data_IF_817367610460
#
_entry.id   IF_817367610460
#
_cell.length_a   1.000
_cell.length_b   1.000
_cell.length_c   1.000
_cell.angle_alpha   90.00
_cell.angle_beta   90.00
_cell.angle_gamma   90.00
#
_symmetry.space_group_name_H-M   'P 1'
#
loop_
_entity.id
_entity.type
_entity.pdbx_description
1 polymer ?
#
# COMPACT_ATOMS: atom_id res chain seq x y z
N UNK A 1 -16.50 -3.63 -25.96
CA UNK A 1 -16.01 -4.46 -25.09
C UNK A 1 -15.69 -4.05 -23.69
N UNK A 2 -16.45 -5.33 -22.89
CA UNK A 2 -16.81 -5.06 -21.28
C UNK A 2 -15.70 -5.46 -21.09
N UNK A 3 -14.64 -5.06 -20.14
CA UNK A 3 -13.77 -5.96 -19.59
C UNK A 3 -13.87 -5.83 -18.30
N UNK A 4 -14.98 -7.10 -18.12
CA UNK A 4 -14.71 -7.53 -16.44
C UNK A 4 -13.50 -8.07 -16.27
N UNK A 5 -12.36 -6.85 -15.77
CA UNK A 5 -11.57 -7.15 -14.87
C UNK A 5 -12.23 -8.15 -13.17
N UNK A 6 -11.87 -9.39 -13.16
CA UNK A 6 -12.61 -9.89 -12.42
C UNK A 6 -11.27 -10.14 -11.08
N UNK A 7 -12.00 -9.80 -9.74
CA UNK A 7 -11.01 -9.74 -8.82
C UNK A 7 -9.94 -10.83 -8.64
N UNK A 8 -10.41 -12.39 -9.20
CA UNK A 8 -9.59 -13.39 -9.43
C UNK A 8 -8.53 -12.94 -10.27
N UNK A 9 -8.64 -12.37 -11.59
CA UNK A 9 -7.45 -12.72 -12.25
C UNK A 9 -6.73 -11.46 -11.89
N UNK A 10 -7.13 -10.37 -11.52
CA UNK A 10 -5.85 -9.54 -10.52
C UNK A 10 -5.52 -10.18 -9.39
N UNK A 11 -5.98 -10.73 -8.59
CA UNK A 11 -5.20 -11.34 -7.54
C UNK A 11 -5.15 -13.25 -7.91
N UNK A 12 -5.24 -13.72 -8.88
CA UNK A 12 -4.63 -14.98 -9.28
C UNK A 12 -3.66 -15.15 -10.18
N UNK A 13 -2.68 -13.94 -10.07
CA UNK A 13 -0.86 -14.00 -9.73
C UNK A 13 -0.27 -14.39 -8.62
N UNK A 14 -1.15 -14.38 -7.71
CA UNK A 14 -0.68 -14.59 -6.46
C UNK A 14 -1.67 -15.67 -5.13
N UNK A 15 -2.11 -16.88 -5.74
CA UNK A 15 -2.96 -17.75 -4.92
C UNK A 15 -2.45 -19.50 -5.77
N UNK A 16 -1.18 -19.67 -4.99
CA UNK A 16 -1.52 -21.38 -5.01
C UNK A 16 -0.34 -21.53 -4.37
N UNK A 17 -0.56 -21.81 -2.78
CA UNK A 17 0.78 -23.05 -2.24
C UNK A 17 0.16 -22.75 -0.86
N UNK A 18 -1.02 -23.58 0.13
CA UNK A 18 -1.46 -23.80 1.42
C UNK A 18 -0.54 -24.56 1.27
N UNK A 19 -0.31 -24.41 2.59
CA UNK A 19 0.56 -25.46 3.58
C UNK A 19 0.78 -25.01 5.02
N UNK A 20 -0.26 -25.85 5.67
CA UNK A 20 -1.12 -25.34 7.09
C UNK A 20 0.60 -26.43 7.20
N UNK A 21 1.54 -25.47 8.54
CA UNK A 21 2.52 -25.25 9.69
C UNK A 21 2.04 -25.21 10.69
N UNK A 22 1.79 -26.27 11.52
CA UNK A 22 1.76 -26.20 13.19
C UNK A 22 2.65 -25.22 13.82
N UNK A 23 2.92 -23.87 13.60
CA UNK A 23 4.31 -23.59 14.24
C UNK A 23 3.51 -22.64 15.85
N UNK A 24 4.18 -23.77 17.23
CA UNK A 24 3.86 -22.65 18.31
C UNK A 24 4.16 -21.74 18.36
N UNK A 25 3.28 -20.39 18.80
CA UNK A 25 3.09 -19.28 19.07
C UNK A 25 3.61 -18.95 20.62
N UNK A 26 5.15 -18.03 20.30
CA UNK A 26 5.32 -17.83 21.67
C UNK A 26 4.25 -16.77 22.39
N UNK A 27 4.11 -17.05 23.47
CA UNK A 27 3.69 -16.43 24.17
C UNK A 27 4.25 -14.14 23.88
N UNK A 28 3.26 -13.61 23.08
CA UNK A 28 3.62 -12.71 23.34
C UNK A 28 2.95 -11.96 24.42
N UNK A 29 3.83 -10.87 25.27
CA UNK A 29 3.21 -10.46 26.85
C UNK A 29 1.84 -9.35 26.28
N UNK A 30 0.87 -10.08 26.78
CA UNK A 30 -0.23 -8.92 26.87
C UNK A 30 0.04 -7.74 27.81
N UNK A 31 0.40 -6.68 27.06
CA UNK A 31 0.53 -5.36 27.75
C UNK A 31 -1.34 -5.48 27.28
N UNK A 32 -1.37 -4.80 28.88
CA UNK A 32 -2.95 -4.31 29.18
C UNK A 32 -3.74 -3.19 28.75
N UNK A 33 -4.88 -2.70 27.83
CA UNK A 33 -4.86 -1.86 27.05
C UNK A 33 -5.21 -0.41 28.24
N UNK A 34 -4.27 0.22 28.22
CA UNK A 34 -4.06 1.38 29.05
C UNK A 34 -2.68 2.33 28.44
N UNK A 35 -2.19 1.28 28.17
CA UNK A 35 -0.63 2.24 27.35
C UNK A 35 -0.89 2.41 26.43
N UNK A 36 -0.22 3.79 25.69
CA UNK A 36 -0.12 4.06 24.07
C UNK A 36 -0.55 3.01 23.30
N UNK A 37 -1.98 2.82 22.91
CA UNK A 37 -2.38 2.24 21.68
C UNK A 37 -1.78 2.54 20.30
N UNK A 38 -1.34 3.48 20.51
CA UNK A 38 -0.52 3.59 18.40
C UNK A 38 1.15 3.20 18.77
N UNK A 39 1.45 3.78 20.02
CA UNK A 39 2.98 2.85 20.24
C UNK A 39 2.97 1.36 20.52
N UNK A 40 1.80 0.33 20.81
CA UNK A 40 1.71 -0.65 20.56
C UNK A 40 1.27 -1.44 19.61
N UNK A 41 0.42 -0.66 18.49
CA UNK A 41 0.17 -1.28 17.31
C UNK A 41 1.60 -0.75 16.39
N UNK A 42 2.46 0.60 16.31
CA UNK A 42 3.35 0.52 15.93
C UNK A 42 4.46 -0.33 16.07
N UNK A 43 4.62 -0.53 17.29
CA UNK A 43 5.87 -1.95 17.17
C UNK A 43 4.93 -3.28 17.45
N UNK A 44 4.01 -3.87 17.14
CA UNK A 44 3.67 -5.04 16.43
C UNK A 44 3.59 -5.09 15.13
N UNK A 45 3.83 -3.87 13.64
CA UNK A 45 3.76 -3.83 12.89
C UNK A 45 5.56 -3.93 12.35
N UNK A 46 6.06 -3.10 13.13
CA UNK A 46 7.44 -3.10 13.02
C UNK A 46 7.79 -4.71 13.18
N UNK A 47 7.81 -4.84 14.47
CA UNK A 47 8.70 -6.16 14.86
C UNK A 47 7.99 -7.37 13.84
N UNK A 48 7.11 -7.34 13.58
CA UNK A 48 6.02 -8.66 12.58
C UNK A 48 6.91 -8.71 11.25
N UNK A 49 7.67 -7.10 11.00
CA UNK A 49 8.28 -6.87 9.30
C UNK A 49 9.84 -7.31 10.02
N UNK A 50 10.36 -7.07 11.27
CA UNK A 50 11.50 -7.55 11.17
C UNK A 50 11.74 -8.49 11.22
N UNK A 51 11.23 -9.21 12.01
CA UNK A 51 11.20 -11.12 12.91
C UNK A 51 10.62 -11.99 11.45
N UNK A 52 9.24 -11.69 10.79
CA UNK A 52 8.82 -12.97 10.04
C UNK A 52 9.74 -12.93 8.69
N UNK A 53 9.69 -14.63 8.37
CA UNK A 53 10.25 -15.12 7.64
C UNK A 53 9.53 -15.04 5.85
N UNK A 54 8.93 -14.68 6.18
CA UNK A 54 7.58 -14.11 5.17
C UNK A 54 7.93 -13.38 4.57
N UNK A 55 8.78 -12.30 5.04
CA UNK A 55 9.30 -11.04 4.78
C UNK A 55 10.74 -10.98 4.06
N UNK A 56 10.47 -11.50 2.93
CA UNK A 56 11.39 -12.36 1.59
C UNK A 56 10.90 -12.20 0.23
N UNK A 57 11.72 -11.74 -0.66
CA UNK A 57 11.67 -12.18 -2.07
C UNK A 57 11.91 -13.50 -2.58
N UNK A 58 12.05 -14.41 -1.43
CA UNK A 58 12.71 -15.75 -1.82
C UNK A 58 13.46 -16.01 -3.07
N UNK A 59 14.21 -15.33 -3.42
CA UNK A 59 15.91 -15.59 -3.84
C UNK A 59 16.54 -16.47 -3.03
N UNK A 60 17.44 -17.18 -3.71
CA UNK A 60 18.52 -17.93 -3.23
C UNK A 60 18.96 -17.52 -1.76
N UNK A 61 19.45 -15.99 -1.58
CA UNK A 61 19.98 -15.54 -0.72
C UNK A 61 18.82 -15.39 0.51
N UNK A 62 17.55 -14.98 0.10
CA UNK A 62 16.38 -15.04 1.37
C UNK A 62 16.37 -13.84 1.65
N UNK A 63 17.25 -12.66 0.61
CA UNK A 63 16.64 -11.36 0.94
C UNK A 63 15.43 -10.74 1.42
N UNK A 64 15.14 -10.13 2.04
CA UNK A 64 14.03 -9.54 2.73
C UNK A 64 13.32 -8.76 1.56
N UNK A 65 12.24 -8.37 1.69
CA UNK A 65 11.37 -7.74 0.46
C UNK A 65 11.12 -5.79 0.92
N UNK A 66 10.81 -5.90 2.34
CA UNK A 66 10.99 -4.64 2.96
C UNK A 66 12.02 -4.22 4.17
N UNK A 67 12.52 -3.01 3.77
CA UNK A 67 12.93 -2.54 5.01
C UNK A 67 11.46 -2.11 6.30
N UNK A 68 12.10 -1.82 7.48
CA UNK A 68 10.98 -1.25 8.57
C UNK A 68 10.15 0.20 8.41
N UNK A 69 9.24 -0.48 8.27
CA UNK A 69 7.91 0.26 8.26
C UNK A 69 8.08 1.78 8.45
N UNK A 70 7.39 2.26 8.06
CA UNK A 70 6.55 3.47 8.38
C UNK A 70 5.11 3.36 9.23
N UNK A 71 4.49 3.80 10.13
CA UNK A 71 2.81 3.67 10.76
C UNK A 71 2.21 4.92 11.22
N UNK A 72 1.54 4.92 10.74
CA UNK A 72 0.38 6.10 10.68
C UNK A 72 -1.11 5.95 10.88
N UNK A 73 -1.61 7.02 12.04
CA UNK A 73 -3.31 7.18 12.48
C UNK A 73 -3.99 7.64 11.83
N UNK A 74 -5.49 7.67 11.49
CA UNK A 74 -6.25 8.97 11.24
C UNK A 74 -7.10 8.15 12.16
N UNK A 75 -7.56 9.41 12.06
CA UNK A 75 -9.23 9.19 12.92
C UNK A 75 -10.50 9.05 11.43
N UNK A 76 -11.58 8.01 12.29
CA UNK A 76 -12.64 7.64 11.40
C UNK A 76 -13.60 9.05 10.78
N UNK A 77 -13.04 9.85 11.97
CA UNK A 77 -14.30 11.19 11.69
C UNK A 77 -13.48 12.00 10.75
N UNK A 78 -12.16 11.95 10.27
CA UNK A 78 -11.54 12.92 9.92
C UNK A 78 -12.39 13.32 8.42
N UNK A 79 -12.67 14.63 7.79
CA UNK A 79 -12.85 15.39 7.06
C UNK A 79 -12.47 14.58 5.81
N UNK A 80 -10.82 14.85 5.73
CA UNK A 80 -10.44 13.96 4.43
C UNK A 80 -10.72 13.03 3.56
N UNK A 81 -11.87 11.70 4.54
CA UNK A 81 -12.25 10.88 3.99
C UNK A 81 -13.17 11.22 3.37
N UNK A 82 -14.13 11.89 3.52
CA UNK A 82 -15.02 12.91 2.31
C UNK A 82 -14.45 13.44 1.27
N UNK A 83 -13.45 13.79 1.75
CA UNK A 83 -12.94 14.81 0.36
C UNK A 83 -12.47 13.59 -0.48
N UNK A 84 -11.36 12.82 -0.27
CA UNK A 84 -11.82 11.62 -1.08
C UNK A 84 -12.78 10.51 -1.89
N UNK A 85 -13.64 11.34 -1.34
CA UNK A 85 -15.48 10.38 -2.10
C UNK A 85 -15.24 11.43 -3.10
N UNK A 86 -15.32 12.92 -2.71
CA UNK A 86 -15.86 13.66 -3.90
C UNK A 86 -14.85 13.85 -4.63
N UNK A 87 -13.39 13.76 -4.47
CA UNK A 87 -12.47 13.65 -5.25
C UNK A 87 -12.38 12.54 -6.47
N UNK A 88 -12.17 11.06 -5.67
CA UNK A 88 -12.08 10.08 -6.39
C UNK A 88 -13.12 9.08 -6.78
N UNK A 89 -14.79 9.60 -6.29
CA UNK A 89 -16.10 8.88 -6.68
C UNK A 89 -17.21 8.73 -5.49
N UNK A 90 -18.21 8.56 -5.92
CA UNK A 90 -19.42 7.89 -4.95
C UNK A 90 -19.04 6.74 -4.34
N UNK A 91 -18.38 5.81 -4.85
CA UNK A 91 -18.06 4.82 -4.60
C UNK A 91 -16.69 4.36 -3.53
N UNK A 92 -16.06 5.44 -3.69
CA UNK A 92 -14.59 5.27 -2.59
C UNK A 92 -15.46 5.71 -1.25
N UNK A 93 -14.86 4.40 -0.64
CA UNK A 93 -15.78 4.04 1.16
C UNK A 93 -15.09 4.95 2.26
N UNK A 94 -15.66 5.62 3.01
CA UNK A 94 -15.18 6.54 4.04
C UNK A 94 -14.82 5.23 5.16
N UNK A 95 -13.97 5.31 6.43
CA UNK A 95 -14.15 4.57 7.61
C UNK A 95 -15.27 3.52 8.28
N UNK A 96 -16.28 4.69 8.35
CA UNK A 96 -17.48 4.06 8.54
C UNK A 96 -18.32 3.17 7.93
N UNK A 97 -18.68 3.19 6.76
CA UNK A 97 -18.90 2.40 5.64
C UNK A 97 -18.32 1.42 5.27
N UNK A 98 -16.95 0.88 5.29
CA UNK A 98 -16.49 -0.29 4.96
C UNK A 98 -16.65 -1.28 6.37
N UNK A 99 -16.33 -0.57 7.36
CA UNK A 99 -16.63 -0.95 8.87
C UNK A 99 -18.30 -1.44 9.15
N UNK A 100 -19.06 -0.50 9.08
CA UNK A 100 -20.66 -1.29 8.79
C UNK A 100 -21.01 -2.56 8.06
N UNK A 101 -20.19 -2.15 6.60
CA UNK A 101 -20.64 -3.50 5.51
C UNK A 101 -19.80 -4.92 6.16
N UNK A 102 -18.79 -4.72 6.92
CA UNK A 102 -18.27 -5.85 7.84
C UNK A 102 -18.75 -6.21 8.79
N UNK A 103 -18.94 -5.62 9.96
CA UNK A 103 -19.86 -5.70 10.90
C UNK A 103 -21.47 -4.44 11.31
N UNK A 104 -22.42 -4.87 10.64
CA UNK A 104 -23.56 -5.03 10.67
C UNK A 104 -23.81 -5.04 11.80
N UNK A 105 -23.84 -5.75 12.82
CA UNK A 105 -24.10 -6.07 14.70
C UNK A 105 -23.49 -5.33 15.09
N UNK A 106 -22.17 -4.52 15.05
CA UNK A 106 -21.61 -3.35 15.46
C UNK A 106 -22.01 -2.43 15.27
N UNK A 107 -22.58 -1.73 16.56
CA UNK A 107 -22.52 -0.01 16.36
C UNK A 107 -21.53 0.50 16.30
N UNK A 108 -21.28 1.47 15.44
CA UNK A 108 -19.88 2.21 15.75
C UNK A 108 -20.12 3.51 15.06
N UNK A 109 -19.58 4.84 15.60
CA UNK A 109 -19.73 6.09 15.39
C UNK A 109 -18.32 6.51 14.17
N UNK A 110 -18.12 7.27 13.58
CA UNK A 110 -17.29 7.65 13.01
C UNK A 110 -15.49 8.08 14.28
N UNK A 111 -16.31 8.74 15.00
CA UNK A 111 -15.12 9.10 15.64
C UNK A 111 -14.66 8.34 16.77
N UNK A 112 -14.95 6.81 16.68
CA UNK A 112 -14.84 5.49 17.30
C UNK A 112 -13.70 4.82 16.74
N UNK A 113 -13.49 5.53 15.59
CA UNK A 113 -13.04 4.62 14.37
C UNK A 113 -11.48 5.23 14.32
N UNK A 114 -10.26 4.44 13.88
CA UNK A 114 -9.15 4.41 13.76
C UNK A 114 -8.82 4.13 12.26
N UNK A 115 -7.71 4.69 11.12
CA UNK A 115 -7.54 3.93 10.10
C UNK A 115 -5.66 3.95 10.50
N UNK A 116 -5.52 2.50 10.26
CA UNK A 116 -3.71 2.20 10.80
C UNK A 116 -3.51 1.72 9.64
N UNK A 117 -2.80 2.74 9.07
CA UNK A 117 -1.98 2.79 7.91
C UNK A 117 -0.26 2.30 8.28
N UNK A 118 0.27 1.65 7.38
CA UNK A 118 1.89 1.34 6.96
C UNK A 118 2.20 1.41 5.72
N UNK A 119 3.53 2.08 5.77
CA UNK A 119 4.01 1.87 4.52
C UNK A 119 5.28 0.79 4.43
N UNK A 120 5.60 0.25 3.52
CA UNK A 120 6.84 -0.80 3.57
C UNK A 120 7.63 -0.42 2.38
N UNK A 121 8.96 0.26 2.82
CA UNK A 121 9.67 0.50 1.38
C UNK A 121 10.80 -0.85 0.77
N UNK A 122 10.98 -0.17 0.11
CA UNK A 122 11.99 -1.85 -0.69
C UNK A 122 13.51 -1.37 -0.02
N UNK A 123 13.61 -2.47 -0.09
CA UNK A 123 15.16 -2.50 0.69
C UNK A 123 15.61 -2.04 -0.69
N UNK A 124 17.40 -1.61 -0.28
CA UNK A 124 18.47 -0.80 -0.88
C UNK A 124 18.43 -1.80 -2.19
N UNK A 125 18.60 -3.29 -2.04
CA UNK A 125 19.05 -4.04 -3.01
C UNK A 125 18.19 -4.19 -4.12
N UNK A 126 16.98 -4.22 -3.72
CA UNK A 126 15.77 -4.32 -4.94
C UNK A 126 15.96 -3.10 -5.41
N UNK A 127 15.76 -2.11 -5.26
CA UNK A 127 15.46 -0.59 -5.71
C UNK A 127 17.33 -0.04 -6.50
N UNK A 128 18.57 -0.63 -6.23
CA UNK A 128 19.66 -0.40 -6.90
C UNK A 128 19.46 -1.69 -8.55
N UNK A 129 18.93 -3.02 -7.97
CA UNK A 129 18.92 -3.33 -9.01
C UNK A 129 17.50 -3.45 -10.24
N UNK A 130 16.80 -2.67 -9.74
CA UNK A 130 15.85 -2.07 -10.81
C UNK A 130 16.35 -0.76 -11.31
N UNK A 131 16.59 0.27 -10.74
CA UNK A 131 17.57 1.23 -11.33
C UNK A 131 18.48 1.06 -12.40
N UNK A 132 19.47 -0.20 -12.68
CA UNK A 132 20.02 -0.25 -13.95
C UNK A 132 19.09 -0.91 -15.18
N UNK A 133 18.18 -1.23 -14.75
CA UNK A 133 16.97 -1.63 -16.22
C UNK A 133 16.41 -0.20 -16.90
N UNK A 134 15.69 -0.29 -18.17
CA UNK A 134 15.29 0.91 -18.37
C UNK A 134 13.78 0.25 -18.62
N UNK A 135 13.62 -0.74 -19.58
CA UNK A 135 12.31 -1.28 -20.37
C UNK A 135 11.64 -2.33 -19.37
N UNK A 136 12.44 -3.23 -19.30
CA UNK A 136 12.01 -4.26 -18.01
C UNK A 136 12.36 -4.65 -17.26
N UNK A 137 11.41 -5.17 -16.16
CA UNK A 137 11.67 -4.96 -14.62
C UNK A 137 13.03 -6.17 -14.18
N UNK A 138 14.06 -5.67 -13.13
CA UNK A 138 14.30 -7.00 -12.53
C UNK A 138 13.61 -8.02 -11.89
N UNK A 139 14.55 -9.03 -11.89
CA UNK A 139 13.99 -10.27 -11.27
C UNK A 139 13.42 -10.06 -9.76
N UNK A 140 14.62 -8.97 -9.00
CA UNK A 140 14.15 -9.09 -7.49
C UNK A 140 12.86 -8.27 -7.18
N UNK A 141 12.98 -7.16 -8.24
CA UNK A 141 11.70 -5.99 -8.22
C UNK A 141 10.15 -7.25 -8.51
N UNK A 142 10.00 -8.03 -9.63
CA UNK A 142 9.52 -9.18 -9.69
C UNK A 142 8.97 -9.57 -8.18
N UNK A 143 10.24 -10.43 -7.61
CA UNK A 143 9.74 -11.16 -7.10
C UNK A 143 8.88 -10.34 -5.71
N UNK A 144 9.67 -8.93 -5.55
CA UNK A 144 8.96 -8.07 -3.88
C UNK A 144 8.05 -7.99 -4.24
N UNK A 145 7.60 -7.57 -5.95
CA UNK A 145 6.01 -7.35 -6.54
C UNK A 145 5.17 -8.38 -5.84
N UNK A 146 5.63 -9.37 -5.59
CA UNK A 146 4.87 -11.05 -5.71
C UNK A 146 4.95 -10.82 -4.22
N UNK A 147 6.03 -11.78 -4.18
CA UNK A 147 6.00 -12.38 -2.58
C UNK A 147 5.90 -11.58 -1.43
N UNK A 148 6.48 -9.83 -1.92
CA UNK A 148 6.55 -9.20 -0.55
C UNK A 148 5.38 -8.44 -0.34
N UNK A 149 4.26 -8.18 -1.83
CA UNK A 149 2.82 -8.08 -1.57
C UNK A 149 2.06 -9.49 -0.31
N UNK A 150 2.19 -10.78 -0.65
CA UNK A 150 2.08 -11.91 -0.18
C UNK A 150 2.27 -11.66 1.56
N UNK A 151 3.63 -11.17 1.84
CA UNK A 151 4.01 -10.60 3.14
C UNK A 151 2.72 -9.37 3.49
N UNK A 152 2.61 -8.06 3.02
CA UNK A 152 2.11 -7.02 3.10
C UNK A 152 0.16 -7.95 3.50
N UNK A 153 -0.28 -9.20 2.74
CA UNK A 153 -1.33 -9.57 3.08
C UNK A 153 -1.47 -9.97 3.98
N UNK A 154 -0.46 -11.14 4.47
CA UNK A 154 -0.17 -11.54 6.01
C UNK A 154 -0.45 -10.32 6.84
N UNK A 155 0.53 -9.65 6.49
CA UNK A 155 0.58 -8.51 7.88
C UNK A 155 -0.87 -7.77 8.14
N UNK A 156 -1.21 -7.53 6.72
CA UNK A 156 -2.92 -6.92 7.31
C UNK A 156 -3.97 -7.66 8.04
N UNK A 157 -3.96 -8.63 7.87
CA UNK A 157 -4.41 -9.99 8.04
C UNK A 157 -4.40 -10.50 9.82
N UNK A 158 -2.40 -10.13 9.97
CA UNK A 158 -2.27 -10.43 11.43
C UNK A 158 -2.30 -9.53 12.43
N UNK A 159 -2.72 -8.00 12.22
CA UNK A 159 -2.95 -6.72 12.12
C UNK A 159 -4.43 -6.73 12.97
N UNK A 160 -5.33 -7.53 11.78
CA UNK A 160 -6.95 -7.16 11.86
C UNK A 160 -7.15 -8.01 12.86
N UNK A 161 -6.55 -9.80 13.12
CA UNK A 161 -6.80 -10.32 14.01
C UNK A 161 -6.21 -9.73 15.05
N UNK A 162 -5.47 -9.75 15.59
CA UNK A 162 -4.77 -9.16 16.83
C UNK A 162 -5.56 -8.10 17.49
N UNK A 163 -6.06 -7.00 16.40
CA UNK A 163 -6.97 -6.05 17.06
C UNK A 163 -8.45 -6.90 18.07
N UNK A 164 -8.54 -7.19 16.50
CA UNK A 164 -10.23 -8.37 17.26
C UNK A 164 -9.96 -9.40 18.55
N UNK A 165 -9.19 -9.97 18.84
CA UNK A 165 -8.58 -10.96 19.88
C UNK A 165 -8.31 -9.65 21.22
N UNK A 166 -7.96 -8.74 20.83
CA UNK A 166 -7.77 -7.37 21.49
C UNK A 166 -9.34 -6.82 21.89
N UNK A 167 -10.26 -7.25 21.25
CA UNK A 167 -11.50 -6.92 20.97
C UNK A 167 -12.09 -5.48 21.01
N UNK A 168 -10.78 -4.92 19.81
CA UNK A 168 -11.47 -4.10 18.92
C UNK A 168 -11.34 -4.64 17.24
N UNK A 169 -12.81 -4.62 17.34
CA UNK A 169 -13.24 -5.53 15.83
C UNK A 169 -12.46 -4.72 14.39
N UNK A 170 -11.84 -5.38 13.87
CA UNK A 170 -10.67 -4.56 12.53
C UNK A 170 -11.46 -5.22 11.31
N UNK A 171 -11.37 -4.37 9.97
CA UNK A 171 -11.47 -5.01 8.67
C UNK A 171 -10.46 -4.48 8.24
N UNK A 172 -9.73 -5.17 7.21
CA UNK A 172 -9.07 -5.32 5.80
C UNK A 172 -9.86 -4.14 4.90
N UNK A 173 -9.96 -3.02 4.52
CA UNK A 173 -10.99 -2.89 3.38
C UNK A 173 -10.52 -3.52 2.08
N UNK A 174 -9.59 -3.84 1.99
CA UNK A 174 -9.04 -4.91 0.51
C UNK A 174 -9.31 -5.64 -0.15
N UNK A 175 -9.66 -6.73 1.38
CA UNK A 175 -10.41 -7.83 1.30
C UNK A 175 -11.56 -7.89 1.52
N UNK A 176 -12.31 -7.16 1.87
CA UNK A 176 -13.94 -7.00 1.63
C UNK A 176 -14.52 -7.42 0.36
N UNK A 177 -15.40 -8.38 0.35
CA UNK A 177 -16.02 -9.00 -0.58
C UNK A 177 -17.12 -8.03 -1.66
N UNK A 178 -17.38 -6.98 -1.03
CA UNK A 178 -17.60 -5.50 -1.40
C UNK A 178 -16.43 -4.86 -2.16
N UNK A 179 -15.31 -5.19 -2.09
CA UNK A 179 -14.22 -4.31 -2.87
C UNK A 179 -14.17 -4.62 -4.21
N UNK A 180 -14.20 -3.41 -4.69
CA UNK A 180 -14.45 -2.95 -6.58
C UNK A 180 -13.41 -1.95 -7.21
N UNK A 181 -13.15 -2.66 -8.35
CA UNK A 181 -12.60 -1.46 -9.01
C UNK A 181 -13.28 -0.50 -10.03
N UNK A 182 -13.94 0.88 -10.09
CA UNK A 182 -14.29 1.70 -10.49
C UNK A 182 -13.85 2.66 -11.27
N UNK A 183 -14.44 3.75 -12.20
CA UNK A 183 -13.93 4.38 -13.43
C UNK A 183 -13.83 5.89 -12.14
N UNK A 184 -12.99 6.51 -11.67
CA UNK A 184 -13.60 8.03 -11.43
C UNK A 184 -13.41 8.81 -12.67
N UNK A 185 -14.29 9.99 -12.95
CA UNK A 185 -14.38 10.76 -13.81
C UNK A 185 -13.18 11.48 -14.01
N UNK A 186 -12.59 12.22 -12.65
CA UNK A 186 -11.36 12.58 -12.97
C UNK A 186 -10.18 11.85 -12.98
N UNK A 187 -10.01 10.85 -12.21
CA UNK A 187 -8.79 10.08 -12.69
C UNK A 187 -8.40 8.61 -13.14
N UNK A 188 -9.30 8.15 -13.57
CA UNK A 188 -9.99 7.12 -14.50
C UNK A 188 -10.16 5.98 -13.77
N UNK A 189 -9.43 5.09 -13.90
CA UNK A 189 -9.36 3.58 -12.81
C UNK A 189 -9.37 3.98 -11.38
N UNK A 190 -9.91 3.66 -10.73
CA UNK A 190 -9.64 3.69 -8.77
C UNK A 190 -10.52 2.29 -8.11
N UNK A 191 -10.41 2.33 -6.90
CA UNK A 191 -10.83 1.36 -6.05
C UNK A 191 -11.77 2.51 -4.98
N UNK A 192 -12.72 1.22 -4.83
CA UNK A 192 -13.55 1.56 -3.61
C UNK A 192 -12.92 2.16 -2.35
N UNK A 193 -11.69 1.55 -2.23
CA UNK A 193 -10.63 1.99 -0.96
C UNK A 193 -9.22 1.97 -1.37
N UNK A 194 -8.83 2.66 -1.05
CA UNK A 194 -7.00 3.29 -1.36
C UNK A 194 -5.86 3.10 -0.44
N UNK A 195 -4.79 2.45 -0.40
CA UNK A 195 -3.80 2.39 0.75
C UNK A 195 -3.09 3.55 0.74
N UNK A 196 -2.72 4.26 -0.41
CA UNK A 196 -1.87 5.57 -0.62
C UNK A 196 -3.19 6.17 -0.08
N UNK A 197 -3.94 6.62 -0.21
CA UNK A 197 -5.14 7.42 0.86
C UNK A 197 -5.02 7.19 2.01
N UNK A 198 -5.42 6.28 2.84
CA UNK A 198 -4.89 5.68 3.61
C UNK A 198 -3.91 6.12 4.41
N UNK A 199 -2.76 5.81 3.81
CA UNK A 199 -1.26 6.39 3.75
C UNK A 199 -1.10 7.87 4.68
N UNK A 200 -1.80 8.49 3.24
CA UNK A 200 -2.07 9.93 3.10
C UNK A 200 -2.82 10.67 4.51
N UNK A 201 -4.00 10.11 4.51
CA UNK A 201 -4.51 10.87 5.59
C UNK A 201 -4.35 10.11 7.15
N UNK A 202 -3.36 9.34 7.56
CA UNK A 202 -2.05 9.14 8.42
C UNK A 202 -0.97 9.64 8.85
N UNK A 203 -0.67 10.81 7.81
CA UNK A 203 0.33 11.62 8.34
C UNK A 203 1.77 11.07 7.41
N UNK A 204 1.68 10.01 6.06
CA UNK A 204 2.97 9.22 6.08
C UNK A 204 3.61 9.43 4.95
N UNK A 205 2.80 10.49 4.04
CA UNK A 205 3.52 11.02 2.77
C UNK A 205 2.04 12.28 1.98
N UNK A 206 2.51 12.68 0.52
CA UNK A 206 1.89 13.29 -0.30
C UNK A 206 2.10 12.86 -1.54
N UNK A 207 1.46 12.57 -2.61
CA UNK A 207 1.35 12.26 -3.79
C UNK A 207 2.61 13.56 -4.72
N UNK A 208 2.76 12.17 -5.29
CA UNK A 208 3.91 12.51 -6.55
C UNK A 208 3.05 12.71 -7.96
N UNK A 209 3.74 12.84 -9.03
CA UNK A 209 2.74 13.54 -10.85
C UNK A 209 2.76 11.93 -11.29
N UNK A 210 3.54 10.95 -10.26
CA UNK A 210 2.88 9.10 -11.15
C UNK A 210 1.95 8.74 -10.35
N UNK A 211 1.18 9.91 -9.51
CA UNK A 211 0.42 8.98 -8.24
C UNK A 211 1.02 8.04 -7.09
N UNK A 212 2.09 7.90 -6.93
CA UNK A 212 2.87 7.09 -5.82
C UNK A 212 2.89 8.52 -4.95
N UNK A 213 2.94 7.42 -3.78
CA UNK A 213 3.12 8.51 -2.43
C UNK A 213 4.48 8.33 -2.59
N UNK A 214 5.10 9.82 -1.96
CA UNK A 214 6.45 10.08 -1.58
C UNK A 214 6.39 10.33 -0.16
N UNK A 215 7.04 9.72 0.58
CA UNK A 215 7.09 9.27 2.30
C UNK A 215 8.46 9.90 2.78
N UNK A 216 8.67 9.33 4.45
CA UNK A 216 9.91 9.90 4.86
C UNK A 216 10.78 8.95 4.45
N UNK A 217 10.59 7.82 3.76
CA UNK A 217 11.46 6.53 3.42
C UNK A 217 11.49 6.63 1.68
N UNK A 218 10.64 7.92 0.75
CA UNK A 218 10.83 7.54 -0.39
C UNK A 218 9.67 7.06 -1.22
N UNK A 219 9.34 6.92 -1.89
CA UNK A 219 8.17 6.59 -2.98
C UNK A 219 8.40 4.65 -3.32
N UNK A 220 9.27 4.49 -3.29
CA UNK A 220 9.84 3.23 -3.67
C UNK A 220 9.10 1.88 -2.46
N UNK A 221 8.06 1.82 -2.60
CA UNK A 221 7.23 1.18 -1.39
C UNK A 221 5.86 0.44 -1.73
N UNK A 222 5.51 -0.05 -1.02
CA UNK A 222 4.28 -0.67 -0.72
C UNK A 222 3.27 0.11 0.70
N UNK A 223 1.80 0.07 0.61
CA UNK A 223 0.77 0.66 1.75
C UNK A 223 0.16 -0.30 2.21
N UNK A 224 -0.35 -1.09 3.08
CA UNK A 224 -1.36 -1.47 3.65
C UNK A 224 -2.22 -0.50 4.69
N UNK A 225 -3.50 -1.24 5.03
CA UNK A 225 -3.94 -0.27 6.18
C UNK A 225 -5.08 -1.33 6.67
N UNK A 226 -5.63 -0.88 8.26
CA UNK A 226 -6.87 -1.80 8.59
C UNK A 226 -7.78 -0.44 9.18
N UNK A 227 -9.36 -0.91 8.93
CA UNK A 227 -9.93 -0.08 9.86
C UNK A 227 -10.40 -0.30 11.06
N UNK A 228 -10.02 -0.49 12.52
CA UNK A 228 -10.59 -0.57 13.48
C UNK A 228 -11.50 0.22 14.70
N UNK A 229 -12.22 -0.36 15.40
CA UNK A 229 -12.89 0.10 16.26
C UNK A 229 -12.25 0.51 17.47
N UNK A 230 -11.42 1.39 17.45
CA UNK A 230 -10.37 1.94 18.79
C UNK A 230 -10.44 3.34 18.80
N UNK A 231 -9.74 3.45 19.83
CA UNK A 231 -9.38 5.28 20.13
C UNK A 231 -7.85 5.40 19.84
N UNK A 232 -7.44 6.17 19.14
CA UNK A 232 -5.97 5.92 19.22
C UNK A 232 -5.94 8.00 18.55
N UNK A 233 -4.66 8.42 18.94
CA UNK A 233 -4.65 9.95 18.67
C UNK A 233 -3.86 9.68 17.14
N UNK A 234 -4.31 10.44 15.94
CA UNK A 234 -3.63 10.56 14.89
C UNK A 234 -2.47 11.12 14.61
N UNK A 235 -1.58 10.29 13.81
CA UNK A 235 -0.76 10.97 13.47
C UNK A 235 -0.86 12.51 12.74
N UNK A 236 -0.07 13.52 13.51
CA UNK A 236 0.53 14.75 12.99
C UNK A 236 0.67 14.77 11.18
N UNK A 237 -0.42 15.24 10.45
CA UNK A 237 -0.04 15.36 8.89
C UNK A 237 1.05 16.64 8.93
N UNK A 238 2.48 16.94 8.55
CA UNK A 238 3.26 17.53 8.32
C UNK A 238 3.45 18.36 7.03
N UNK A 239 1.74 18.10 6.46
CA UNK A 239 1.61 18.87 4.72
C UNK A 239 0.86 19.74 4.88
N UNK A 240 0.72 20.43 3.85
CA UNK A 240 -0.91 21.74 3.87
C UNK A 240 -1.33 20.69 2.49
N UNK A 241 -0.37 20.09 1.48
CA UNK A 241 -1.21 20.02 0.06
C UNK A 241 -0.27 18.56 -0.14
N UNK A 242 -1.72 18.40 -0.94
CA UNK A 242 -1.42 16.62 -1.32
C UNK A 242 -0.35 16.17 -2.39
N UNK A 243 0.27 17.62 -2.86
CA UNK A 243 1.35 17.19 -3.50
C UNK A 243 2.56 17.68 -3.10
N UNK A 244 2.91 18.29 -1.72
CA UNK A 244 3.79 18.97 -1.19
C UNK A 244 5.00 18.44 -1.42
N UNK A 245 5.25 17.49 -1.13
CA UNK A 245 6.81 16.24 -1.24
C UNK A 245 7.12 16.30 -2.58
N UNK A 246 6.07 16.33 -3.99
CA UNK A 246 6.90 16.61 -4.92
C UNK A 246 7.15 17.53 -5.65
N UNK A 247 8.72 17.70 -5.86
CA UNK A 247 9.30 18.90 -6.67
C UNK A 247 8.49 19.21 -7.93
N UNK A 248 7.89 18.02 -8.66
CA UNK A 248 7.39 18.57 -9.92
C UNK A 248 6.34 19.55 -10.04
N UNK A 249 5.40 19.79 -8.70
CA UNK A 249 4.42 20.56 -8.23
C UNK A 249 4.89 21.60 -7.30
N UNK A 250 5.53 21.51 -6.80
CA UNK A 250 6.21 22.38 -6.06
C UNK A 250 7.36 23.66 -6.02
N UNK A 251 8.16 22.98 -7.18
CA UNK A 251 9.58 23.76 -7.70
C UNK A 251 9.55 23.93 -9.40
N UNK A 252 8.21 23.01 -9.97
CA UNK A 252 8.18 22.86 -11.58
C UNK A 252 9.37 22.37 -11.83
N UNK A 253 10.50 22.00 -11.11
CA UNK A 253 11.85 21.65 -11.11
C UNK A 253 12.21 19.73 -11.64
N UNK A 254 11.16 19.17 -11.92
CA UNK A 254 11.23 17.66 -11.92
C UNK A 254 10.48 17.45 -12.45
N UNK A 255 10.36 15.72 -13.44
CA UNK A 255 9.88 15.42 -14.42
C UNK A 255 10.98 13.73 -14.28
N UNK A 256 10.97 13.60 -13.58
CA UNK A 256 12.20 12.27 -13.66
C UNK A 256 11.25 11.15 -14.01
N UNK A 257 10.25 10.74 -13.22
CA UNK A 257 9.56 9.37 -13.03
C UNK A 257 8.33 9.23 -14.76
N UNK A 258 8.46 10.59 -14.79
CA UNK A 258 7.84 10.49 -16.65
C UNK A 258 8.59 10.09 -17.68
N UNK A 259 10.01 10.62 -17.61
CA UNK A 259 11.24 10.33 -18.10
C UNK A 259 11.98 8.32 -18.26
N UNK A 260 11.73 8.32 -16.67
CA UNK A 260 12.02 6.73 -16.19
C UNK A 260 10.99 6.13 -16.71
N UNK A 261 9.34 6.40 -17.21
CA UNK A 261 8.14 5.79 -17.71
C UNK A 261 8.62 5.15 -19.25
N UNK A 262 8.35 3.55 -19.34
CA UNK A 262 9.44 2.92 -20.66
C UNK A 262 7.69 2.63 -21.49
N UNK A 263 6.59 3.21 -21.04
CA UNK A 263 5.22 3.04 -21.44
C UNK A 263 4.55 5.00 -21.68
N UNK A 264 5.20 5.64 -21.34
CA UNK A 264 5.59 7.17 -21.11
C UNK A 264 3.55 7.52 -20.67
N UNK A 265 3.11 6.69 -20.23
CA UNK A 265 2.45 6.87 -19.30
C UNK A 265 2.11 7.90 -18.23
N UNK A 266 2.99 8.09 -17.76
CA UNK A 266 3.34 9.58 -16.76
C UNK A 266 4.15 10.60 -17.42
N UNK A 267 3.18 11.76 -17.65
CA UNK A 267 3.81 12.99 -18.35
C UNK A 267 3.76 14.01 -17.55
N UNK A 268 3.81 15.55 -17.80
CA UNK A 268 3.67 16.54 -17.09
C UNK A 268 1.98 16.68 -16.94
N UNK A 269 0.97 16.25 -17.99
CA UNK A 269 -0.10 16.88 -17.58
C UNK A 269 -0.83 15.22 -16.61
N UNK A 270 -0.12 14.59 -16.12
CA UNK A 270 -0.69 13.51 -14.98
C UNK A 270 -0.12 12.14 -15.76
N UNK A 271 -0.63 11.59 -14.82
CA UNK A 271 -0.82 10.03 -15.17
C UNK A 271 -1.93 9.37 -15.64
N UNK A 272 -1.68 8.76 -17.29
CA UNK A 272 -2.68 7.40 -17.87
C UNK A 272 -2.50 6.27 -17.30
N UNK A 273 -3.38 5.53 -16.34
CA UNK A 273 -3.75 4.75 -15.73
C UNK A 273 -3.63 2.94 -16.16
N UNK A 274 -4.44 3.89 -17.65
CA UNK A 274 -4.78 2.60 -18.91
C UNK A 274 -3.42 2.41 -19.61
N UNK A 275 -2.43 3.21 -19.84
CA UNK A 275 -1.33 2.87 -20.39
C UNK A 275 -0.30 2.03 -19.67
N UNK A 276 -0.58 2.48 -18.18
CA UNK A 276 0.48 2.57 -17.26
C UNK A 276 0.14 0.85 -16.72
N UNK A 277 -1.59 0.80 -16.63
CA UNK A 277 -1.76 -0.72 -16.52
C UNK A 277 -1.35 -1.78 -17.69
N UNK A 278 -1.91 -1.26 -18.95
CA UNK A 278 -1.00 -1.93 -20.11
C UNK A 278 0.13 -2.97 -20.05
N UNK A 279 1.52 -1.39 -19.64
CA UNK A 279 2.63 -1.74 -19.09
C UNK A 279 2.40 -2.89 -18.34
N UNK A 280 1.95 -3.06 -16.86
CA UNK A 280 1.95 -3.44 -15.85
C UNK A 280 1.95 -5.08 -16.47
N UNK A 281 1.27 -5.38 -17.39
CA UNK A 281 0.38 -6.27 -17.73
C UNK A 281 1.73 -6.65 -18.82
N UNK A 282 2.35 -6.19 -19.86
CA UNK A 282 3.14 -6.63 -20.27
C UNK A 282 4.37 -7.03 -19.65
N UNK A 283 4.57 -6.60 -17.97
CA UNK A 283 5.89 -7.01 -17.85
C UNK A 283 5.32 -8.73 -16.80
N UNK A 284 4.34 -9.06 -16.78
CA UNK A 284 3.72 -10.17 -16.55
C UNK A 284 4.63 -11.41 -17.27
N UNK A 285 4.20 -11.20 -18.92
CA UNK A 285 4.57 -12.10 -19.68
C UNK A 285 5.78 -12.28 -19.88
N UNK A 286 6.41 -10.87 -19.62
CA UNK A 286 8.10 -10.80 -19.31
C UNK A 286 8.81 -11.88 -18.45
N UNK A 287 7.80 -11.36 -17.17
CA UNK A 287 8.42 -12.43 -15.92
C UNK A 287 8.19 -14.00 -16.19
N UNK A 288 7.00 -14.24 -16.38
CA UNK A 288 7.02 -15.88 -16.80
C UNK A 288 8.20 -16.24 -17.62
N UNK A 289 8.26 -15.65 -18.65
CA UNK A 289 9.47 -15.88 -20.13
C UNK A 289 10.77 -15.94 -19.58
N UNK A 290 10.93 -14.71 -18.89
CA UNK A 290 12.67 -14.49 -18.23
C UNK A 290 12.61 -15.29 -16.70
N UNK A 291 11.97 -15.17 -16.04
CA UNK A 291 12.63 -15.54 -14.72
C UNK A 291 11.57 -16.76 -14.23
N UNK A 292 10.09 -17.09 -15.02
CA UNK A 292 9.48 -18.13 -14.47
C UNK A 292 8.92 -17.88 -13.08
N UNK A 293 8.34 -16.40 -13.60
CA UNK A 293 7.55 -16.24 -12.08
C UNK A 293 6.00 -15.57 -13.11
N UNK A 294 5.25 -16.16 -11.98
CA UNK A 294 3.81 -15.64 -12.29
C UNK A 294 3.37 -14.54 -11.68
N UNK A 295 3.52 -13.38 -12.41
CA UNK A 295 3.34 -11.96 -11.28
C UNK A 295 3.79 -10.95 -12.33
N UNK A 296 3.73 -9.51 -12.08
CA UNK A 296 3.62 -8.26 -12.68
C UNK A 296 4.44 -7.36 -11.62
N UNK A 297 5.42 -6.27 -12.05
CA UNK A 297 5.61 -5.15 -11.23
C UNK A 297 6.30 -4.48 -12.36
N UNK A 298 5.82 -2.98 -13.18
CA UNK A 298 6.93 -1.87 -13.27
C UNK A 298 8.02 -1.07 -12.68
N UNK A 299 7.34 -0.30 -11.63
CA UNK A 299 8.13 -0.06 -10.95
C UNK A 299 9.16 1.32 -11.10
N UNK A 300 9.37 1.51 -12.13
CA UNK A 300 10.33 2.48 -13.00
C UNK A 300 10.02 3.74 -13.03
N UNK A 301 8.88 4.42 -12.38
CA UNK A 301 8.25 5.90 -11.82
C UNK A 301 8.70 5.81 -10.76
N UNK A 302 8.94 4.68 -9.44
CA UNK A 302 8.90 4.61 -8.02
C UNK A 302 10.87 4.73 -7.88
N UNK A 303 11.54 4.30 -8.74
CA UNK A 303 13.27 4.10 -8.53
C UNK A 303 13.83 5.02 -10.22
N UNK A 304 15.14 5.09 -9.07
CA UNK A 304 16.08 5.89 -10.16
C UNK A 304 15.44 7.89 -10.52
N UNK A 305 14.76 8.09 -9.26
CA UNK A 305 13.81 9.34 -9.19
C UNK A 305 14.35 9.80 -7.85
N UNK A 306 14.57 11.29 -7.91
CA UNK A 306 15.14 11.98 -6.35
C UNK A 306 14.27 11.51 -5.41
N UNK A 307 12.85 11.07 -5.34
CA UNK A 307 11.62 11.00 -4.14
C UNK A 307 11.75 9.58 -4.33
N UNK A 308 13.00 8.72 -4.20
CA UNK A 308 12.66 6.80 -4.63
C UNK A 308 13.03 6.74 -3.33
N UNK A 309 14.00 7.05 -2.63
CA UNK A 309 14.08 6.79 -1.05
C UNK A 309 13.97 7.97 0.28
N UNK A 310 13.16 9.06 -0.18
CA UNK A 310 13.48 10.22 0.84
C UNK A 310 12.26 10.80 0.53
N UNK A 311 11.85 12.32 0.93
CA UNK A 311 11.47 13.37 0.59
C UNK A 311 12.39 13.77 0.07
N UNK A 312 12.61 14.76 -1.38
CA UNK A 312 13.43 15.21 -1.90
C UNK A 312 13.32 16.83 -2.06
N UNK A 313 14.44 17.28 -2.00
CA UNK A 313 14.91 18.66 -1.17
C UNK A 313 15.81 19.28 -2.52
#
# INVERSE_FOLDING_TARGET
MNLKLNRREFLKASALAGVVGNGSFGLFASTEPGQDSAAWISSLIVERAAKSPSNSIRNPENEKAWDEPLVGFARGDDPIFQSFREHVGPFHWTPLEIFSLEFPAVAAKPEELAVISWVLPHTESIKADLRKQKTDPSEKWIRARIYGEEFNEELRRFVAETLTKAGHPAVVPVFSKSFKMGNSERYGLASSWSERHAAYAGGLGTFGLCDGLITAKGKAMRCGSVVAKIEIPPTPRPYQDHHEYCLFYSTGGCGICATRCPAGAVTKSGHDKMACLKQCNATAEYAGKHYGLEGYGCGFCQTGVPCESRIPV
#
